data_IF_665919359999
#
_entry.id   IF_665919359999
#
_cell.length_a   1.000
_cell.length_b   1.000
_cell.length_c   1.000
_cell.angle_alpha   90.00
_cell.angle_beta   90.00
_cell.angle_gamma   90.00
#
_symmetry.space_group_name_H-M   'P 1'
#
loop_
_entity.id
_entity.type
_entity.pdbx_description
1 polymer ?
#
# COMPACT_ATOMS: atom_id res chain seq x y z
N UNK A 1 -33.74 16.29 8.84
CA UNK A 1 -34.06 14.51 8.37
C UNK A 1 -33.70 14.85 6.80
N UNK A 2 -32.56 14.09 6.48
CA UNK A 2 -32.24 14.54 5.02
C UNK A 2 -32.84 13.42 3.90
N UNK A 3 -33.63 13.98 3.37
CA UNK A 3 -34.32 13.13 2.40
C UNK A 3 -33.86 12.05 1.63
N UNK A 4 -34.73 11.17 1.29
CA UNK A 4 -34.42 9.62 0.80
C UNK A 4 -33.44 10.16 -0.73
N UNK A 5 -33.85 11.32 -1.60
CA UNK A 5 -33.21 11.47 -2.87
C UNK A 5 -32.01 12.06 -2.37
N UNK A 6 -31.55 12.51 -1.33
CA UNK A 6 -30.14 13.31 -1.42
C UNK A 6 -29.25 12.59 -0.88
N UNK A 7 -29.76 11.38 -0.24
CA UNK A 7 -28.79 10.27 -0.29
C UNK A 7 -28.83 9.35 -1.23
N UNK A 8 -29.67 9.06 -1.87
CA UNK A 8 -29.65 8.86 -3.48
C UNK A 8 -28.50 9.54 -4.36
N UNK A 9 -28.52 10.38 -4.70
CA UNK A 9 -27.87 11.77 -5.23
C UNK A 9 -26.45 11.53 -4.50
N UNK A 10 -25.84 11.32 -3.48
CA UNK A 10 -25.03 11.78 -2.61
C UNK A 10 -24.18 10.12 -3.35
N UNK A 11 -24.64 8.85 -3.21
CA UNK A 11 -23.97 7.63 -3.45
C UNK A 11 -24.02 7.72 -5.42
N UNK A 12 -24.62 7.92 -5.77
CA UNK A 12 -24.22 8.31 -7.72
C UNK A 12 -23.52 9.09 -7.86
N UNK A 13 -22.95 10.28 -6.51
CA UNK A 13 -22.02 11.18 -7.15
C UNK A 13 -20.76 10.39 -6.51
N UNK A 14 -20.89 9.76 -5.67
CA UNK A 14 -20.09 8.84 -4.91
C UNK A 14 -19.32 8.14 -5.88
N UNK A 15 -20.54 7.09 -6.50
CA UNK A 15 -20.17 6.04 -7.34
C UNK A 15 -19.22 6.75 -8.87
N UNK A 16 -20.43 7.97 -9.65
CA UNK A 16 -19.29 8.55 -10.57
C UNK A 16 -17.96 8.96 -10.60
N UNK A 17 -17.80 9.75 -8.87
CA UNK A 17 -16.15 9.99 -8.77
C UNK A 17 -15.59 8.70 -8.76
N UNK A 18 -15.78 7.68 -8.03
CA UNK A 18 -15.18 6.35 -7.95
C UNK A 18 -14.66 5.74 -9.44
N UNK A 19 -15.88 5.94 -10.41
CA UNK A 19 -15.84 5.47 -11.63
C UNK A 19 -14.24 6.17 -12.62
N UNK A 20 -14.75 7.12 -12.39
CA UNK A 20 -13.87 8.35 -13.53
C UNK A 20 -12.24 8.40 -12.35
N UNK A 21 -11.83 7.79 -11.38
CA UNK A 21 -10.62 7.72 -10.38
C UNK A 21 -9.99 5.98 -11.29
N UNK A 22 -11.60 5.20 -11.03
CA UNK A 22 -10.67 3.66 -11.54
C UNK A 22 -10.19 3.78 -13.05
N UNK A 23 -11.03 4.58 -13.97
CA UNK A 23 -10.57 4.73 -15.16
C UNK A 23 -9.24 5.58 -15.86
N UNK A 24 -9.03 6.06 -14.73
CA UNK A 24 -7.73 7.16 -15.47
C UNK A 24 -6.35 6.47 -14.53
N UNK A 25 -6.80 4.72 -13.83
CA UNK A 25 -5.37 4.33 -12.87
C UNK A 25 -5.37 2.69 -13.78
N UNK A 26 -4.72 2.12 -14.38
CA UNK A 26 -4.63 0.98 -15.64
C UNK A 26 -4.54 -0.05 -14.38
N UNK A 27 -4.34 0.32 -13.07
CA UNK A 27 -3.97 -1.07 -12.26
C UNK A 27 -4.41 -1.03 -10.59
N UNK A 28 -5.60 -1.61 -10.04
CA UNK A 28 -5.82 -1.55 -8.37
C UNK A 28 -4.80 -1.34 -7.69
N UNK A 29 -3.65 -1.73 -7.91
CA UNK A 29 -2.95 -1.29 -6.90
C UNK A 29 -2.34 -0.17 -6.81
N UNK A 30 -2.33 0.73 -8.12
CA UNK A 30 -1.82 1.97 -8.39
C UNK A 30 -2.61 3.25 -7.15
N UNK A 31 -4.06 3.07 -6.51
CA UNK A 31 -4.97 3.15 -5.76
C UNK A 31 -3.62 3.50 -4.63
N UNK A 32 -3.74 4.80 -3.93
CA UNK A 32 -3.03 5.44 -2.65
C UNK A 32 -3.87 4.81 -1.43
N UNK A 33 -3.28 4.32 -0.42
CA UNK A 33 -3.92 3.85 0.94
C UNK A 33 -4.39 4.88 1.31
N UNK A 34 -4.65 6.05 1.47
CA UNK A 34 -5.74 6.93 2.12
C UNK A 34 -6.94 6.75 0.84
N UNK A 35 -7.16 6.66 -0.52
CA UNK A 35 -8.02 6.41 -1.14
C UNK A 35 -8.96 5.16 -1.27
N UNK A 36 -8.05 3.79 -1.06
CA UNK A 36 -8.20 2.70 -0.58
C UNK A 36 -9.49 2.40 -0.53
N UNK A 37 -9.75 2.66 1.18
CA UNK A 37 -10.73 2.87 2.22
C UNK A 37 -11.68 2.97 1.43
N UNK A 38 -11.82 4.76 1.26
CA UNK A 38 -12.95 5.30 0.91
C UNK A 38 -13.76 4.68 -0.71
N UNK A 39 -12.91 4.43 -1.76
CA UNK A 39 -13.17 3.45 -2.57
C UNK A 39 -13.54 2.31 -2.76
N UNK A 40 -13.24 1.15 -1.62
CA UNK A 40 -13.72 0.40 -1.02
C UNK A 40 -15.02 0.09 0.00
N UNK A 41 -15.74 1.50 0.12
CA UNK A 41 -16.73 1.84 0.80
C UNK A 41 -16.67 1.45 2.45
N UNK A 42 -15.38 1.40 2.96
CA UNK A 42 -15.08 0.95 4.10
C UNK A 42 -15.25 2.05 5.15
N UNK A 43 -15.56 3.53 4.03
CA UNK A 43 -15.40 4.74 5.15
C UNK A 43 -16.09 5.97 4.05
N UNK A 44 -17.06 6.01 4.83
CA UNK A 44 -17.81 7.32 4.19
C UNK A 44 -17.31 8.84 3.79
N UNK A 45 -16.40 8.92 4.95
CA UNK A 45 -15.38 10.06 4.88
C UNK A 45 -14.15 9.67 3.59
N UNK A 46 -14.17 11.36 2.77
CA UNK A 46 -13.23 11.05 1.75
C UNK A 46 -12.13 11.40 2.35
N UNK A 47 -10.49 11.23 2.16
CA UNK A 47 -9.56 11.87 2.99
C UNK A 47 -9.12 12.78 2.59
N UNK A 48 -10.04 13.77 1.57
CA UNK A 48 -9.44 14.91 1.60
C UNK A 48 -10.51 15.66 2.69
N UNK A 49 -11.27 15.12 3.82
CA UNK A 49 -12.18 16.02 4.33
C UNK A 49 -11.58 15.26 5.74
N UNK A 50 -10.99 14.09 6.00
CA UNK A 50 -10.39 13.71 7.03
C UNK A 50 -9.07 12.96 6.54
N UNK A 51 -7.76 13.72 7.10
CA UNK A 51 -6.91 13.19 6.11
C UNK A 51 -6.11 12.06 7.58
N UNK A 52 -5.73 10.77 7.17
CA UNK A 52 -5.23 9.63 8.19
C UNK A 52 -4.17 10.28 9.16
N UNK A 53 -4.01 9.70 9.73
CA UNK A 53 -3.32 10.55 11.43
C UNK A 53 -1.62 10.01 10.95
N UNK A 54 -0.94 11.30 10.41
CA UNK A 54 0.03 10.83 9.90
C UNK A 54 1.08 10.49 11.23
N UNK A 55 1.84 9.56 10.74
CA UNK A 55 3.20 8.54 11.35
C UNK A 55 4.30 8.52 10.75
N UNK A 56 5.82 8.96 11.70
CA UNK A 56 7.01 8.80 10.93
C UNK A 56 7.68 7.54 10.51
N UNK A 57 6.94 6.60 10.67
CA UNK A 57 7.25 5.22 9.39
C UNK A 57 5.98 4.96 8.78
N UNK A 58 4.71 5.90 8.25
CA UNK A 58 4.17 5.74 7.44
C UNK A 58 4.78 6.03 5.84
N UNK A 59 4.99 5.52 4.78
CA UNK A 59 5.38 5.82 3.34
C UNK A 59 4.47 7.49 3.22
N UNK A 60 5.36 8.12 2.70
CA UNK A 60 4.90 9.42 2.47
C UNK A 60 4.54 9.08 0.79
N UNK A 61 5.34 8.57 0.17
CA UNK A 61 5.41 8.11 -1.02
C UNK A 61 4.67 6.85 -1.08
N UNK A 62 3.35 5.93 -2.01
CA UNK A 62 2.38 4.64 -1.86
C UNK A 62 3.53 4.03 -3.29
N UNK A 63 4.07 3.00 -3.08
CA UNK A 63 4.72 2.27 -3.26
C UNK A 63 3.76 1.04 -4.26
N UNK A 64 3.87 0.94 -5.31
CA UNK A 64 3.28 0.21 -6.37
C UNK A 64 3.85 -1.50 -6.36
N UNK A 65 2.54 -1.73 -6.54
CA UNK A 65 3.08 -3.55 -6.72
C UNK A 65 3.79 -3.45 -8.02
N UNK A 66 5.13 -4.22 -7.72
CA UNK A 66 6.57 -4.63 -8.53
C UNK A 66 6.24 -6.12 -8.82
N UNK A 67 5.58 -6.75 -8.62
CA UNK A 67 5.84 -7.85 -8.90
C UNK A 67 5.95 -8.52 -10.40
N UNK A 68 7.23 -8.87 -11.10
CA UNK A 68 7.76 -8.88 -12.07
C UNK A 68 8.73 -8.22 -12.59
N UNK A 69 8.84 -7.18 -11.93
CA UNK A 69 9.88 -6.79 -11.96
C UNK A 69 11.02 -6.45 -11.31
N UNK A 70 12.23 -5.94 -11.43
CA UNK A 70 13.70 -6.58 -10.35
C UNK A 70 13.36 -5.61 -9.22
N UNK A 71 12.43 -5.34 -8.91
CA UNK A 71 12.39 -4.59 -7.33
C UNK A 71 11.53 -5.63 -6.69
N UNK A 72 10.73 -6.57 -7.20
CA UNK A 72 10.03 -7.69 -6.75
C UNK A 72 10.61 -7.82 -5.82
N UNK A 73 9.52 -7.92 -4.27
CA UNK A 73 10.17 -9.31 -3.21
C UNK A 73 10.49 -10.20 -3.19
N UNK A 74 11.72 -10.62 -2.77
CA UNK A 74 12.74 -11.68 -3.19
C UNK A 74 12.63 -12.34 -1.50
N UNK A 75 12.15 -13.46 -0.92
CA UNK A 75 12.21 -14.03 0.32
C UNK A 75 13.84 -14.11 0.69
N UNK A 76 14.38 -13.65 1.78
CA UNK A 76 15.48 -14.16 2.43
C UNK A 76 15.21 -14.82 4.02
N UNK A 77 16.44 -15.56 4.48
CA UNK A 77 16.62 -15.62 5.75
C UNK A 77 16.74 -14.84 6.67
N UNK A 78 15.76 -14.13 7.40
CA UNK A 78 16.42 -12.63 8.01
C UNK A 78 16.65 -13.42 10.01
N UNK A 79 17.06 -14.62 9.54
CA UNK A 79 18.10 -15.11 10.40
C UNK A 79 19.34 -15.35 10.51
N UNK A 80 20.33 -15.04 11.84
CA UNK A 80 21.50 -14.89 10.98
C UNK A 80 22.03 -16.40 11.31
N UNK A 81 23.12 -16.83 10.52
CA UNK A 81 23.75 -18.11 10.57
C UNK A 81 23.92 -18.94 12.17
N UNK A 82 23.38 -20.33 12.75
CA UNK A 82 23.07 -20.28 14.27
C UNK A 82 25.42 -20.84 14.59
N UNK A 83 25.60 -21.44 13.58
CA UNK A 83 26.56 -22.33 13.68
C UNK A 83 28.14 -21.40 12.74
N UNK A 84 28.66 -20.66 13.60
CA UNK A 84 30.05 -20.52 13.00
C UNK A 84 31.35 -21.50 12.77
N UNK A 85 31.88 -21.32 11.91
CA UNK A 85 32.56 -22.44 11.19
C UNK A 85 34.00 -21.93 11.52
N UNK A 86 34.55 -23.34 12.18
CA UNK A 86 36.53 -22.67 12.27
C UNK A 86 37.07 -22.44 10.94
N UNK A 87 37.88 -21.34 11.21
CA UNK A 87 38.52 -21.10 9.84
C UNK A 87 40.12 -21.13 10.18
N UNK A 88 40.73 -22.29 9.54
CA UNK A 88 41.81 -22.67 9.21
C UNK A 88 42.98 -21.43 9.46
N UNK A 89 43.69 -21.17 10.66
CA UNK A 89 45.19 -20.27 10.74
C UNK A 89 45.46 -20.87 9.38
N UNK A 90 45.85 -19.88 8.21
CA UNK A 90 47.50 -19.83 7.06
C UNK A 90 48.57 -19.79 7.67
N UNK A 91 49.11 -20.61 7.96
CA UNK A 91 50.32 -20.61 8.58
C UNK A 91 50.75 -21.85 7.88
N UNK A 92 51.50 -21.06 6.79
CA UNK A 92 52.13 -22.20 6.28
C UNK A 92 53.34 -23.19 7.08
N UNK A 93 53.19 -24.55 7.08
CA UNK A 93 53.96 -25.69 8.16
C UNK A 93 55.33 -25.69 7.23
N UNK A 94 56.16 -24.84 8.15
CA UNK A 94 57.64 -24.97 7.87
C UNK A 94 58.28 -26.29 7.66
#
# INVERSE_FOLDING_TARGET
MYDELEKRILILEKKKKQNEYVTSTPVMTEVPDIMHRWLHSMTDDPPTTHPPVARKFIWENHKFNVSGTPEQYVPYSTTRKKIHEWIPPKTASK
#
